data_IF_090560774290
#
_entry.id   IF_090560774290
#
_cell.length_a   1.000
_cell.length_b   1.000
_cell.length_c   1.000
_cell.angle_alpha   90.00
_cell.angle_beta   90.00
_cell.angle_gamma   90.00
#
_symmetry.space_group_name_H-M   'P 1'
#
loop_
_entity.id
_entity.type
_entity.pdbx_description
1 polymer ?
#
# COMPACT_ATOMS: atom_id res chain seq x y z
N UNK A 1 -17.46 -27.91 6.45
CA UNK A 1 -17.14 -26.16 7.18
C UNK A 1 -15.76 -26.15 7.31
N UNK A 2 -15.15 -26.72 8.00
CA UNK A 2 -13.79 -26.18 7.99
C UNK A 2 -12.78 -26.23 6.86
N UNK A 3 -13.07 -27.25 6.08
CA UNK A 3 -11.98 -27.21 4.78
C UNK A 3 -12.13 -26.21 3.64
N UNK A 4 -13.51 -25.75 3.94
CA UNK A 4 -13.45 -24.67 3.30
C UNK A 4 -12.83 -23.25 3.54
N UNK A 5 -13.62 -23.08 5.13
CA UNK A 5 -12.67 -21.68 5.66
C UNK A 5 -11.21 -21.80 5.65
N UNK A 6 -10.42 -22.70 5.85
CA UNK A 6 -9.11 -22.97 5.33
C UNK A 6 -8.44 -23.09 4.19
N UNK A 7 -9.23 -23.08 3.37
CA UNK A 7 -9.07 -22.70 1.41
C UNK A 7 -9.44 -21.14 1.64
N UNK A 8 -9.99 -20.45 2.22
CA UNK A 8 -10.25 -19.45 1.77
C UNK A 8 -9.72 -18.34 2.70
N UNK A 9 -9.16 -19.05 3.81
CA UNK A 9 -7.68 -18.36 4.38
C UNK A 9 -6.56 -18.51 3.72
N UNK A 10 -6.09 -20.01 2.88
CA UNK A 10 -5.07 -19.97 1.96
C UNK A 10 -4.94 -18.94 1.14
N UNK A 11 -6.36 -18.71 0.62
CA UNK A 11 -6.77 -17.43 -0.66
C UNK A 11 -6.24 -16.32 -0.34
N UNK A 12 -7.08 -15.68 1.17
CA UNK A 12 -6.80 -14.25 1.48
C UNK A 12 -5.18 -14.52 1.69
N UNK A 13 -4.48 -15.08 2.21
CA UNK A 13 -3.12 -15.17 2.28
C UNK A 13 -2.15 -14.65 1.08
N UNK A 14 -3.20 -15.90 0.06
CA UNK A 14 -2.59 -15.46 -1.27
C UNK A 14 -2.44 -14.20 -2.09
N UNK A 15 -3.79 -13.50 -1.83
CA UNK A 15 -4.08 -12.20 -1.79
C UNK A 15 -3.24 -11.01 -1.46
N UNK A 16 -2.81 -11.26 -0.08
CA UNK A 16 -1.89 -10.36 0.38
C UNK A 16 -0.59 -10.41 -0.51
N UNK A 17 -0.28 -11.56 -0.42
CA UNK A 17 1.26 -11.86 -0.87
C UNK A 17 1.10 -11.39 -2.40
N UNK A 18 0.30 -11.19 -3.18
CA UNK A 18 0.17 -11.04 -4.41
C UNK A 18 0.13 -9.39 -4.66
N UNK A 19 -0.37 -8.92 -4.03
CA UNK A 19 -0.45 -7.67 -3.82
C UNK A 19 0.55 -6.97 -2.73
N UNK A 20 1.36 -7.77 -2.48
CA UNK A 20 2.49 -6.88 -1.91
C UNK A 20 3.89 -7.07 -3.03
N UNK A 21 3.54 -8.81 -3.81
CA UNK A 21 4.51 -8.53 -4.90
C UNK A 21 4.29 -7.05 -6.16
N UNK A 22 2.62 -6.91 -6.34
CA UNK A 22 2.56 -5.91 -7.24
C UNK A 22 2.85 -4.14 -6.79
N UNK A 23 2.71 -4.54 -4.96
CA UNK A 23 3.28 -3.40 -5.30
C UNK A 23 5.16 -3.08 -5.56
N UNK A 24 5.65 -3.53 -5.72
CA UNK A 24 7.36 -3.65 -5.82
C UNK A 24 7.58 -3.52 -6.95
N UNK A 25 6.80 -4.79 -7.74
CA UNK A 25 7.25 -4.79 -9.35
C UNK A 25 5.98 -3.85 -10.24
N UNK A 26 5.48 -3.45 -9.60
CA UNK A 26 4.15 -2.50 -9.99
C UNK A 26 5.07 -1.31 -11.18
N UNK A 27 5.91 -0.39 -10.53
CA UNK A 27 6.50 0.18 -11.90
C UNK A 27 6.67 -0.30 -12.74
N UNK A 28 6.94 -1.79 -13.15
CA UNK A 28 7.50 -2.47 -14.19
C UNK A 28 6.05 -2.45 -15.32
N UNK A 29 4.73 -2.67 -15.02
CA UNK A 29 3.43 -2.25 -15.28
C UNK A 29 2.84 -0.98 -15.51
N UNK A 30 3.69 0.26 -15.04
CA UNK A 30 3.17 1.48 -14.79
C UNK A 30 2.40 2.08 -13.55
N UNK A 31 2.30 1.46 -12.93
CA UNK A 31 1.66 1.66 -11.51
C UNK A 31 2.81 2.19 -10.55
N UNK A 32 2.62 3.01 -9.96
CA UNK A 32 3.86 3.63 -9.00
C UNK A 32 2.57 4.44 -8.03
N UNK A 33 3.54 3.64 -6.91
CA UNK A 33 2.92 3.96 -5.57
C UNK A 33 3.59 4.88 -4.76
N UNK A 34 4.85 5.55 -4.74
CA UNK A 34 5.65 6.42 -4.01
C UNK A 34 4.72 7.35 -3.89
N UNK A 35 5.57 8.05 -2.57
CA UNK A 35 4.90 9.04 -2.40
C UNK A 35 5.44 10.26 -3.41
N UNK A 36 4.81 11.44 -3.88
CA UNK A 36 5.36 12.37 -4.61
C UNK A 36 6.81 13.13 -3.66
N UNK A 37 7.66 12.87 -4.27
CA UNK A 37 8.80 13.59 -4.00
C UNK A 37 9.30 15.11 -3.95
N UNK A 38 7.91 15.77 -4.07
CA UNK A 38 8.01 17.53 -4.35
C UNK A 38 8.37 17.54 -2.72
N UNK A 39 8.86 18.86 -3.05
CA UNK A 39 9.22 19.97 -1.51
C UNK A 39 7.48 20.11 -1.36
N UNK A 40 7.03 20.34 -0.06
CA UNK A 40 5.65 21.07 0.20
C UNK A 40 6.21 22.02 1.44
N UNK A 41 6.26 23.31 1.13
CA UNK A 41 6.38 24.85 1.89
C UNK A 41 4.99 25.12 2.24
N UNK A 42 4.20 25.50 3.34
CA UNK A 42 3.23 26.21 3.65
C UNK A 42 4.01 26.85 4.97
N UNK A 43 3.09 28.10 4.71
CA UNK A 43 3.67 29.12 5.68
C UNK A 43 2.35 28.52 7.27
N UNK A 44 3.15 28.98 8.34
CA UNK A 44 2.49 28.50 9.27
C UNK A 44 2.39 29.74 10.06
N UNK A 45 1.28 30.31 10.50
CA UNK A 45 1.31 31.56 11.46
C UNK A 45 1.74 30.88 13.03
N UNK A 46 2.82 31.86 14.04
CA UNK A 46 3.19 31.81 15.33
C UNK A 46 2.60 32.43 15.79
N UNK A 47 1.49 32.43 16.63
CA UNK A 47 1.38 33.17 18.18
C UNK A 47 2.09 33.02 18.86
N UNK A 48 2.33 34.17 19.28
CA UNK A 48 3.49 34.57 20.59
C UNK A 48 2.31 34.86 21.99
N UNK A 49 2.99 34.08 23.22
CA UNK A 49 2.53 34.60 24.48
C UNK A 49 2.77 35.90 25.33
#
# INVERSE_FOLDING_TARGET
MGKLIRAILGLVLLAIIALVAYAYIGPIFGADFSAPQSETRIPVELHGN
#
